data_IF_665683252557
#
_entry.id   IF_665683252557
#
_cell.length_a   1.000
_cell.length_b   1.000
_cell.length_c   1.000
_cell.angle_alpha   90.00
_cell.angle_beta   90.00
_cell.angle_gamma   90.00
#
_symmetry.space_group_name_H-M   'P 1'
#
loop_
_entity.id
_entity.type
_entity.pdbx_description
1 polymer ?
#
# COMPACT_ATOMS: atom_id res chain seq x y z
N UNK A 1 -25.79 9.03 -51.13
CA UNK A 1 -24.56 9.79 -49.85
C UNK A 1 -24.02 8.51 -49.01
N UNK A 2 -23.06 8.71 -48.74
CA UNK A 2 -22.28 7.75 -47.82
C UNK A 2 -21.94 8.65 -46.47
N UNK A 3 -22.48 7.41 -45.42
CA UNK A 3 -21.73 6.78 -43.67
C UNK A 3 -22.46 8.25 -43.00
N UNK A 4 -22.91 7.60 -41.91
CA UNK A 4 -22.04 8.33 -40.80
C UNK A 4 -20.84 7.77 -39.60
N UNK A 5 -19.50 8.20 -39.96
CA UNK A 5 -18.33 7.52 -39.29
C UNK A 5 -18.86 8.07 -38.00
N UNK A 6 -18.92 7.22 -36.86
CA UNK A 6 -18.90 7.06 -35.39
C UNK A 6 -17.75 6.57 -35.16
N UNK A 7 -16.51 7.92 -35.15
CA UNK A 7 -15.11 7.57 -34.85
C UNK A 7 -15.34 6.89 -33.00
N UNK A 8 -14.82 5.62 -32.39
CA UNK A 8 -14.22 5.22 -31.53
C UNK A 8 -13.84 6.48 -30.52
N UNK A 9 -14.46 6.76 -29.57
CA UNK A 9 -13.65 7.18 -28.41
C UNK A 9 -13.25 6.12 -27.42
N UNK A 10 -12.69 5.03 -27.36
CA UNK A 10 -12.48 4.22 -26.10
C UNK A 10 -11.42 4.85 -25.27
N UNK A 11 -11.41 5.49 -24.52
CA UNK A 11 -10.88 6.00 -23.30
C UNK A 11 -10.39 4.81 -22.70
N UNK A 12 -9.41 4.42 -22.94
CA UNK A 12 -8.82 3.31 -21.91
C UNK A 12 -8.02 3.82 -20.95
N UNK A 13 -8.64 3.61 -19.85
CA UNK A 13 -8.71 4.25 -18.37
C UNK A 13 -7.07 3.12 -18.06
N UNK A 14 -6.22 3.62 -18.40
CA UNK A 14 -4.93 2.82 -18.17
C UNK A 14 -4.57 3.33 -16.33
N UNK A 15 -5.22 1.91 -15.44
CA UNK A 15 -4.55 2.06 -14.50
C UNK A 15 -4.02 1.63 -13.26
N UNK A 16 -3.39 1.99 -12.32
CA UNK A 16 -2.07 1.54 -11.41
C UNK A 16 -2.37 1.84 -10.08
N UNK A 17 -2.68 0.78 -9.62
CA UNK A 17 -2.20 1.24 -7.67
C UNK A 17 -1.00 0.86 -7.12
N UNK A 18 -0.88 2.09 -6.41
CA UNK A 18 0.30 2.03 -5.85
C UNK A 18 -0.15 3.26 -4.23
N UNK A 19 -0.60 2.45 -3.43
CA UNK A 19 -1.03 2.42 -1.83
C UNK A 19 0.35 2.88 -1.74
N UNK A 20 0.51 3.70 -0.97
CA UNK A 20 1.38 4.59 -0.05
C UNK A 20 0.92 4.88 1.26
N UNK A 21 1.36 3.73 1.65
CA UNK A 21 0.45 4.01 3.10
C UNK A 21 0.86 5.01 4.03
N UNK A 22 0.41 6.13 4.82
CA UNK A 22 0.88 7.15 5.68
C UNK A 22 0.78 6.22 7.35
N UNK A 23 1.57 5.95 7.84
CA UNK A 23 1.90 5.96 9.24
C UNK A 23 1.98 7.60 9.69
N UNK A 24 0.96 7.56 10.45
CA UNK A 24 0.20 8.70 11.64
C UNK A 24 0.80 8.14 12.85
N UNK A 25 1.76 8.22 13.85
CA UNK A 25 2.21 7.98 15.00
C UNK A 25 0.98 8.57 16.35
N UNK A 26 0.31 7.74 16.39
CA UNK A 26 -0.71 7.56 17.73
C UNK A 26 -0.26 7.83 19.09
N UNK A 27 0.16 8.44 19.75
CA UNK A 27 -0.54 8.20 21.35
C UNK A 27 -1.62 8.66 21.60
N UNK A 28 -2.31 7.97 22.46
CA UNK A 28 -3.49 8.26 23.50
C UNK A 28 -2.77 9.45 24.52
N UNK A 29 -3.62 10.86 24.73
CA UNK A 29 -3.36 11.84 25.53
C UNK A 29 -2.77 13.10 24.97
N UNK A 30 -3.51 14.00 24.26
CA UNK A 30 -3.53 15.16 25.03
C UNK A 30 -1.98 15.49 24.94
N UNK A 31 -1.67 16.59 24.02
CA UNK A 31 0.08 17.11 23.30
C UNK A 31 -0.29 18.22 23.31
N UNK A 32 0.40 19.57 23.80
CA UNK A 32 0.90 20.00 24.19
C UNK A 32 2.38 19.92 23.39
N UNK A 33 2.27 20.49 22.01
CA UNK A 33 3.42 21.11 21.01
C UNK A 33 5.15 21.06 21.36
N UNK A 34 5.45 19.29 21.76
CA UNK A 34 6.10 18.83 22.60
C UNK A 34 6.68 17.88 21.20
N UNK A 35 7.42 17.70 20.30
CA UNK A 35 8.02 17.42 19.06
C UNK A 35 8.70 15.96 20.23
N UNK A 36 8.16 15.21 20.53
CA UNK A 36 8.94 13.77 21.84
C UNK A 36 8.55 12.73 20.38
N UNK A 37 9.96 12.27 20.36
CA UNK A 37 9.46 10.62 19.74
C UNK A 37 8.31 10.09 19.93
N UNK A 38 7.69 9.18 19.30
CA UNK A 38 6.68 8.29 19.48
C UNK A 38 6.15 6.95 18.88
N UNK A 39 6.99 6.03 19.57
CA UNK A 39 7.08 4.66 19.22
C UNK A 39 5.78 4.38 17.94
N UNK A 40 6.63 4.05 16.84
CA UNK A 40 4.70 3.39 16.26
C UNK A 40 4.49 2.13 16.80
N UNK A 41 3.11 2.03 17.65
CA UNK A 41 2.25 1.57 17.96
C UNK A 41 1.90 0.18 16.98
N UNK A 42 1.53 -1.07 17.36
CA UNK A 42 0.71 -2.30 16.60
C UNK A 42 0.02 -1.68 15.73
N UNK A 43 -1.05 -0.98 16.01
CA UNK A 43 -2.16 0.10 15.43
C UNK A 43 -1.76 0.08 14.07
N UNK A 44 -0.51 1.03 13.59
CA UNK A 44 0.25 1.91 13.04
C UNK A 44 0.83 0.67 12.23
N UNK A 45 1.20 -0.25 12.26
CA UNK A 45 1.74 -1.17 11.75
C UNK A 45 0.75 -2.00 11.12
N UNK A 46 0.19 -2.59 11.59
CA UNK A 46 -1.35 -3.15 11.37
C UNK A 46 -1.82 -2.91 9.84
N UNK A 47 -2.60 -1.31 10.21
CA UNK A 47 -2.59 -0.49 9.09
C UNK A 47 -2.08 -0.50 8.00
N UNK A 48 -0.89 -0.59 8.26
CA UNK A 48 0.75 -0.39 6.87
C UNK A 48 0.74 -1.52 6.37
N UNK A 49 0.82 -2.83 7.25
CA UNK A 49 0.77 -3.94 6.29
C UNK A 49 -0.85 -4.24 5.68
N UNK A 50 -1.51 -3.88 6.12
CA UNK A 50 -3.06 -3.83 5.16
C UNK A 50 -2.65 -3.38 3.99
N UNK A 51 -2.36 -1.95 4.20
CA UNK A 51 -2.70 -1.34 2.61
C UNK A 51 -1.47 -1.51 1.72
N UNK A 52 0.08 -1.77 2.48
CA UNK A 52 0.66 -2.36 1.10
C UNK A 52 0.24 -3.60 0.48
N UNK A 53 -0.19 -4.50 1.53
CA UNK A 53 -0.35 -5.92 1.02
C UNK A 53 -1.16 -5.78 -0.04
N UNK A 54 -2.71 -5.08 -0.10
CA UNK A 54 -3.48 -4.25 -1.09
C UNK A 54 -3.28 -3.59 -1.66
N UNK A 55 -2.17 -2.78 -1.65
CA UNK A 55 -1.69 -2.05 -2.77
C UNK A 55 -0.74 -3.22 -3.63
N UNK A 56 -0.02 -3.76 -3.46
CA UNK A 56 0.94 -4.80 -4.34
C UNK A 56 -0.57 -5.58 -5.28
N UNK A 57 -1.35 -6.42 -4.72
CA UNK A 57 -2.38 -6.85 -4.74
C UNK A 57 -3.07 -6.08 -5.71
N UNK A 58 -3.42 -4.87 -5.66
CA UNK A 58 -4.36 -3.66 -6.56
C UNK A 58 -3.73 -3.73 -7.69
N UNK A 59 -2.03 -3.50 -7.84
CA UNK A 59 -1.74 -2.90 -9.12
C UNK A 59 -1.86 -3.58 -10.44
N UNK A 60 -2.34 -4.79 -10.24
CA UNK A 60 -2.34 -5.87 -11.56
C UNK A 60 -4.01 -5.82 -12.11
N UNK A 61 -4.83 -4.74 -11.11
CA UNK A 61 -5.68 -4.99 -11.28
C UNK A 61 -7.06 -4.47 -12.35
N UNK A 62 -5.79 -3.38 -12.64
CA UNK A 62 -6.48 -2.48 -13.85
C UNK A 62 -7.33 -1.21 -12.91
N UNK A 63 -6.68 -0.92 -11.76
CA UNK A 63 -7.93 0.49 -11.35
C UNK A 63 -6.27 1.18 -10.49
N UNK A 64 -6.87 2.63 -10.50
CA UNK A 64 -6.70 4.03 -9.94
C UNK A 64 -5.53 3.79 -8.79
N UNK A 65 -4.33 4.80 -9.10
CA UNK A 65 -3.80 5.13 -8.14
C UNK A 65 -4.61 5.74 -7.24
N UNK A 66 -4.30 4.85 -5.88
CA UNK A 66 -5.23 4.95 -4.61
C UNK A 66 -4.02 5.79 -3.58
N UNK A 67 -4.16 6.68 -3.54
CA UNK A 67 -3.33 7.46 -2.29
C UNK A 67 -4.06 7.55 -1.22
N UNK A 68 -4.21 6.99 -0.65
CA UNK A 68 -5.26 6.34 1.03
C UNK A 68 -4.28 7.27 2.37
N UNK A 69 -4.64 8.47 2.78
CA UNK A 69 -4.35 8.69 3.59
C UNK A 69 -5.26 8.24 5.31
N UNK A 70 -4.47 8.34 6.13
CA UNK A 70 -4.76 8.31 7.85
C UNK A 70 -6.14 9.23 8.08
N UNK A 71 -6.64 8.61 8.88
CA UNK A 71 -7.58 9.33 10.25
C UNK A 71 -7.38 9.00 11.30
N UNK A 72 -6.72 10.12 12.02
CA UNK A 72 -6.49 10.12 13.11
C UNK A 72 -7.47 10.96 13.82
N UNK A 73 -8.29 9.91 14.57
CA UNK A 73 -9.17 10.75 15.75
C UNK A 73 -8.56 11.54 16.11
N UNK A 74 -7.27 12.05 16.39
CA UNK A 74 -6.64 13.33 17.16
C UNK A 74 -6.45 14.19 15.87
N UNK A 75 -7.19 14.94 16.41
CA UNK A 75 -6.97 16.50 15.91
C UNK A 75 -5.92 17.30 15.68
N UNK A 76 -5.17 17.12 14.72
CA UNK A 76 -4.50 18.47 14.21
C UNK A 76 -4.57 18.94 12.51
N UNK A 77 -5.92 18.57 12.52
CA UNK A 77 -6.24 20.14 10.99
C UNK A 77 -6.19 19.89 9.86
N UNK A 78 -4.86 18.63 8.93
CA UNK A 78 -4.53 18.27 8.56
C UNK A 78 -4.40 17.47 7.63
N UNK A 79 -4.68 16.31 8.52
CA UNK A 79 -4.53 14.45 7.24
C UNK A 79 -5.95 14.42 7.21
N UNK A 80 -6.84 14.75 8.14
CA UNK A 80 -8.32 14.89 8.14
C UNK A 80 -9.22 14.74 6.59
N UNK A 81 -8.44 15.97 5.78
CA UNK A 81 -8.77 16.67 4.66
C UNK A 81 -8.53 15.22 3.60
N UNK A 82 -7.41 14.35 3.37
CA UNK A 82 -7.67 13.31 2.62
C UNK A 82 -8.36 12.10 2.40
N UNK A 83 -9.34 12.15 3.03
CA UNK A 83 -10.41 10.82 3.32
C UNK A 83 -11.34 10.92 2.04
N UNK A 84 -11.17 11.56 1.26
CA UNK A 84 -12.41 11.77 0.05
C UNK A 84 -11.54 11.56 -1.30
N UNK A 85 -12.00 10.71 -1.86
CA UNK A 85 -11.75 10.81 -3.75
C UNK A 85 -10.77 12.02 -4.03
N UNK A 86 -9.33 11.92 -3.97
CA UNK A 86 -8.38 13.32 -3.85
C UNK A 86 -8.53 12.92 -5.70
N UNK A 87 -8.64 13.87 -6.60
CA UNK A 87 -8.40 14.18 -7.85
C UNK A 87 -7.50 14.05 -7.84
N UNK A 88 -6.50 12.31 -7.90
CA UNK A 88 -5.29 12.29 -7.76
C UNK A 88 -5.04 11.99 -9.40
N UNK A 89 -3.40 12.86 -9.54
CA UNK A 89 -2.61 13.22 -10.63
C UNK A 89 -3.33 12.99 -12.05
N UNK A 90 -4.22 14.12 -12.23
CA UNK A 90 -4.93 14.04 -13.58
C UNK A 90 -3.83 14.08 -14.80
N UNK A 91 -3.64 13.18 -15.06
CA UNK A 91 -2.53 12.91 -15.91
C UNK A 91 -3.23 13.12 -17.74
N UNK A 92 -2.88 13.97 -18.50
CA UNK A 92 -3.58 13.83 -19.51
C UNK A 92 -3.01 12.85 -20.85
N UNK A 93 -2.30 12.33 -20.84
CA UNK A 93 -1.40 11.61 -21.59
C UNK A 93 -1.11 10.51 -20.74
N UNK A 94 -0.48 9.45 -20.94
CA UNK A 94 -0.20 8.09 -20.65
C UNK A 94 0.87 8.00 -19.44
N UNK A 95 0.48 8.12 -18.15
CA UNK A 95 1.87 8.24 -16.75
C UNK A 95 2.48 6.85 -17.05
N UNK A 96 1.96 5.68 -17.64
CA UNK A 96 3.16 4.69 -17.88
C UNK A 96 3.16 4.50 -19.55
N UNK A 97 4.77 4.78 -19.90
CA UNK A 97 4.86 4.32 -21.30
C UNK A 97 5.27 2.53 -21.69
N UNK A 98 5.39 2.00 -22.39
CA UNK A 98 5.69 0.66 -22.33
C UNK A 98 6.04 0.76 -23.84
N UNK A 99 7.50 0.03 -23.93
CA UNK A 99 8.31 -0.02 -24.68
C UNK A 99 8.63 -1.66 -24.75
N UNK A 100 7.71 -2.27 -25.62
CA UNK A 100 8.07 -3.30 -25.76
C UNK A 100 7.12 -3.80 -24.25
N UNK A 101 8.02 -5.00 -23.49
CA UNK A 101 7.47 -5.57 -22.27
C UNK A 101 8.00 -4.91 -21.26
N UNK A 102 8.72 -3.87 -21.20
CA UNK A 102 8.87 -2.72 -19.98
C UNK A 102 8.10 -1.76 -20.09
N UNK A 103 7.60 -1.52 -18.82
CA UNK A 103 6.74 -0.11 -18.69
C UNK A 103 7.75 0.80 -17.53
N UNK A 104 7.35 1.85 -17.62
CA UNK A 104 8.02 2.95 -17.07
C UNK A 104 7.13 3.89 -16.41
N UNK A 105 6.70 4.53 -15.39
CA UNK A 105 5.98 5.16 -14.39
C UNK A 105 6.99 6.42 -14.14
N UNK A 106 6.55 7.49 -14.48
CA UNK A 106 7.01 8.69 -13.85
C UNK A 106 5.90 9.71 -13.66
N UNK A 107 6.18 9.93 -11.99
CA UNK A 107 5.30 10.58 -11.22
C UNK A 107 5.22 11.92 -12.12
N UNK A 108 6.82 12.89 -12.36
CA UNK A 108 7.21 14.33 -13.13
C UNK A 108 6.26 15.37 -12.18
N UNK A 109 6.24 14.91 -10.81
CA UNK A 109 6.19 16.22 -9.71
C UNK A 109 4.20 15.77 -9.60
N UNK A 110 3.97 14.60 -9.92
CA UNK A 110 2.26 14.76 -9.65
C UNK A 110 1.75 15.61 -8.21
N UNK A 111 0.78 16.36 -8.33
CA UNK A 111 0.69 17.32 -7.07
C UNK A 111 -1.06 16.15 -6.90
N UNK A 112 -1.09 16.16 -5.54
CA UNK A 112 -2.23 15.28 -5.03
C UNK A 112 -2.83 16.65 -4.61
N UNK A 113 -4.43 16.79 -5.13
CA UNK A 113 -4.98 18.17 -4.21
C UNK A 113 -6.56 17.77 -3.78
N UNK A 114 -6.82 18.55 -2.43
CA UNK A 114 -8.43 18.46 -2.05
C UNK A 114 -8.63 19.69 -1.71
N UNK A 115 -9.93 20.20 -2.55
CA UNK A 115 -10.56 21.06 -2.00
C UNK A 115 -9.79 22.45 -3.43
N UNK A 116 -9.12 21.97 -3.64
CA UNK A 116 -8.03 22.58 -4.71
C UNK A 116 -6.39 23.06 -3.89
N UNK A 117 -6.24 22.83 -3.00
CA UNK A 117 -4.98 22.82 -2.22
C UNK A 117 -4.13 21.51 -2.32
N UNK A 118 -3.03 21.46 -2.52
CA UNK A 118 -2.03 20.44 -2.82
C UNK A 118 -1.61 19.64 -1.45
N UNK A 119 -1.92 18.91 -1.53
CA UNK A 119 -1.50 18.02 -0.02
C UNK A 119 -0.37 16.93 -0.31
N UNK A 120 0.27 16.83 -1.15
CA UNK A 120 1.28 15.62 -1.62
C UNK A 120 1.75 16.15 -3.11
N UNK A 121 2.85 15.90 -2.82
CA UNK A 121 3.99 15.90 -4.20
C UNK A 121 4.39 14.31 -4.68
N UNK A 122 4.13 14.14 -5.13
CA UNK A 122 5.00 12.44 -5.94
C UNK A 122 6.43 13.01 -6.93
N UNK A 123 7.30 12.25 -6.50
CA UNK A 123 8.51 12.48 -7.43
C UNK A 123 9.34 10.87 -7.46
N UNK A 124 10.19 11.07 -8.61
CA UNK A 124 10.53 9.27 -8.76
C UNK A 124 9.62 8.86 -9.83
N UNK A 125 9.62 6.92 -9.34
CA UNK A 125 9.06 6.54 -9.96
C UNK A 125 9.35 5.40 -10.10
N UNK A 126 8.45 3.83 -11.17
CA UNK A 126 8.42 2.94 -11.10
C UNK A 126 9.43 2.32 -12.48
N UNK A 127 9.55 1.15 -12.57
CA UNK A 127 9.93 0.56 -13.65
C UNK A 127 9.11 -0.83 -13.72
N UNK A 128 8.37 -1.63 -14.57
CA UNK A 128 7.69 -2.62 -14.51
C UNK A 128 8.32 -3.49 -16.08
N UNK A 129 9.03 -4.53 -15.60
CA UNK A 129 8.84 -5.75 -16.75
C UNK A 129 8.02 -6.74 -16.93
N UNK A 130 7.03 -6.85 -17.74
CA UNK A 130 5.84 -7.48 -17.97
C UNK A 130 6.62 -8.69 -18.39
N UNK A 131 5.89 -9.79 -18.75
CA UNK A 131 6.01 -11.27 -19.66
C UNK A 131 5.90 -10.87 -20.86
N UNK A 132 4.95 -10.16 -21.17
CA UNK A 132 4.66 -9.82 -22.67
C UNK A 132 4.11 -8.16 -22.66
N UNK A 133 4.39 -7.62 -24.00
CA UNK A 133 3.96 -6.33 -24.32
C UNK A 133 2.48 -5.96 -24.12
N UNK A 134 1.49 -6.89 -24.61
CA UNK A 134 0.20 -6.58 -24.70
C UNK A 134 0.11 -6.77 -23.13
N UNK A 135 0.57 -7.30 -22.31
CA UNK A 135 0.18 -6.91 -20.91
C UNK A 135 0.64 -5.87 -20.31
N UNK A 136 2.16 -5.14 -20.64
CA UNK A 136 2.15 -4.13 -19.74
C UNK A 136 1.27 -2.73 -20.35
N UNK A 137 0.77 -3.09 -21.81
CA UNK A 137 -0.02 -2.02 -22.39
C UNK A 137 -1.09 -1.50 -21.81
N UNK A 138 -1.68 -3.11 -21.44
CA UNK A 138 -3.26 -3.04 -20.85
C UNK A 138 -3.18 -2.87 -19.34
N UNK A 139 -2.28 -2.79 -18.18
CA UNK A 139 -1.51 -2.93 -17.27
C UNK A 139 -2.33 -4.08 -16.76
N UNK A 140 -2.74 -5.20 -17.17
CA UNK A 140 -3.11 -6.72 -16.71
C UNK A 140 -2.65 -7.79 -17.36
N UNK A 141 -2.25 -8.28 -15.95
CA UNK A 141 -1.89 -9.94 -16.03
C UNK A 141 -2.71 -10.91 -16.62
N UNK A 142 -2.36 -11.71 -17.78
CA UNK A 142 -2.72 -13.04 -18.57
C UNK A 142 -2.76 -14.44 -17.39
N UNK A 143 -3.07 -15.25 -17.22
CA UNK A 143 -2.37 -16.39 -16.27
C UNK A 143 -1.35 -17.07 -16.98
N UNK A 144 -0.40 -17.23 -16.36
CA UNK A 144 1.16 -17.48 -16.60
C UNK A 144 1.73 -16.48 -17.08
N UNK A 145 1.59 -15.33 -16.92
CA UNK A 145 1.75 -13.90 -17.09
C UNK A 145 2.46 -13.57 -15.51
N UNK A 146 3.51 -12.16 -15.61
CA UNK A 146 3.98 -12.12 -14.29
C UNK A 146 4.68 -10.25 -14.81
N UNK A 147 4.43 -9.88 -13.68
CA UNK A 147 5.57 -8.20 -13.52
C UNK A 147 6.06 -7.85 -12.58
N UNK A 148 7.54 -7.33 -12.29
CA UNK A 148 8.62 -6.79 -11.72
C UNK A 148 8.37 -5.74 -11.33
N UNK A 149 8.35 -4.96 -10.51
CA UNK A 149 7.87 -3.64 -10.46
C UNK A 149 9.21 -3.48 -9.22
N UNK A 150 10.11 -2.74 -9.98
CA UNK A 150 11.53 -1.63 -9.13
C UNK A 150 11.14 -0.62 -8.72
N UNK A 151 11.43 -0.03 -8.30
CA UNK A 151 11.40 1.46 -7.92
C UNK A 151 13.30 2.09 -7.48
N UNK A 152 13.31 3.27 -8.02
CA UNK A 152 14.98 3.67 -7.44
C UNK A 152 14.31 5.16 -6.84
N UNK A 153 13.65 4.91 -5.18
CA UNK A 153 13.84 6.44 -4.57
C UNK A 153 12.07 6.97 -5.04
N UNK A 154 10.98 6.03 -5.11
CA UNK A 154 9.79 6.79 -5.16
C UNK A 154 9.46 7.09 -4.24
N UNK A 155 8.53 8.83 -4.12
CA UNK A 155 8.64 9.24 -2.92
C UNK A 155 7.01 10.21 -3.00
N UNK A 156 6.51 10.32 -1.51
CA UNK A 156 5.99 11.22 -1.87
C UNK A 156 6.15 12.64 -0.41
N UNK A 157 5.80 13.78 -0.94
CA UNK A 157 6.33 14.48 -0.34
C UNK A 157 4.75 15.48 0.44
N UNK A 158 4.26 15.44 1.47
CA UNK A 158 3.35 16.45 2.11
C UNK A 158 3.52 17.47 1.93
N UNK A 159 2.59 17.99 2.17
CA UNK A 159 2.54 19.68 1.83
C UNK A 159 3.56 20.56 3.05
N UNK A 160 3.68 20.01 4.65
CA UNK A 160 3.91 19.89 5.92
C UNK A 160 5.89 19.37 5.60
N UNK A 161 6.29 18.94 4.76
CA UNK A 161 7.70 18.62 4.28
C UNK A 161 7.83 17.03 4.67
N UNK A 162 6.90 16.51 5.42
CA UNK A 162 6.58 14.81 5.89
C UNK A 162 7.12 14.28 4.48
N UNK A 163 7.95 12.82 4.53
CA UNK A 163 8.18 12.26 3.31
C UNK A 163 8.42 10.97 3.69
N UNK A 164 7.45 10.04 2.65
CA UNK A 164 7.61 8.54 2.82
C UNK A 164 8.34 8.45 1.33
N UNK A 165 9.49 7.69 1.70
CA UNK A 165 9.72 7.06 0.22
C UNK A 165 10.04 5.52 0.18
N UNK A 166 9.79 5.12 -0.88
CA UNK A 166 10.07 3.45 -1.29
C UNK A 166 11.17 3.29 -2.30
N UNK A 167 11.86 2.45 -2.15
CA UNK A 167 12.80 1.80 -3.04
C UNK A 167 12.90 -0.05 -3.02
N UNK A 168 13.38 -0.27 -3.97
CA UNK A 168 13.54 -1.81 -4.14
C UNK A 168 15.56 -2.21 -4.35
N UNK A 169 15.99 -1.30 -3.77
CA UNK A 169 17.62 -1.03 -4.36
C UNK A 169 18.34 -2.13 -3.46
N UNK A 170 17.70 -2.59 -2.74
CA UNK A 170 18.59 -3.90 -1.31
C UNK A 170 19.17 -2.60 -0.13
N UNK A 171 19.84 -3.44 0.54
CA UNK A 171 20.52 -2.85 2.15
C UNK A 171 20.69 -3.90 2.88
N UNK A 172 20.43 -3.23 4.19
CA UNK A 172 20.75 -4.32 5.15
C UNK A 172 19.68 -4.20 6.39
N UNK A 173 19.06 -5.41 6.80
CA UNK A 173 18.58 -5.21 8.09
C UNK A 173 19.05 -5.11 9.12
N UNK A 174 18.07 -4.45 10.27
CA UNK A 174 18.83 -4.49 11.59
C UNK A 174 19.59 -5.88 12.22
N UNK A 175 19.07 -7.06 11.44
CA UNK A 175 19.32 -8.69 12.22
C UNK A 175 20.63 -8.89 11.15
N UNK A 176 21.50 -8.17 10.63
CA UNK A 176 22.22 -8.34 9.72
C UNK A 176 21.69 -8.83 7.95
N UNK A 177 20.59 -9.67 8.07
CA UNK A 177 20.12 -9.72 6.85
C UNK A 177 20.28 -8.93 5.56
N UNK A 178 20.98 -9.15 4.83
CA UNK A 178 21.45 -8.45 3.22
C UNK A 178 20.46 -8.78 2.37
N UNK A 179 19.82 -7.75 1.86
CA UNK A 179 18.63 -8.10 0.86
C UNK A 179 19.61 -6.98 -0.61
N UNK A 180 19.20 -8.21 -2.08
CA UNK A 180 19.79 -6.97 -2.99
C UNK A 180 19.03 -6.57 -3.58
N UNK A 181 19.44 -5.69 -4.52
CA UNK A 181 18.71 -4.68 -5.37
C UNK A 181 17.32 -5.74 -6.06
N UNK A 182 16.25 -5.54 -6.52
CA UNK A 182 15.29 -6.61 -6.92
C UNK A 182 14.02 -6.02 -7.17
N UNK A 183 12.79 -6.11 -7.03
CA UNK A 183 11.33 -5.42 -7.27
C UNK A 183 10.63 -6.41 -6.91
N UNK A 184 9.08 -6.17 -6.77
CA UNK A 184 8.01 -6.83 -6.35
C UNK A 184 8.01 -7.68 -7.24
N UNK A 185 7.79 -8.69 -7.04
CA UNK A 185 6.85 -9.91 -8.62
C UNK A 185 5.91 -10.21 -8.40
N UNK A 186 4.66 -9.55 -9.43
CA UNK A 186 3.46 -10.27 -9.40
C UNK A 186 3.38 -11.45 -10.38
N UNK A 187 2.90 -12.34 -9.76
CA UNK A 187 2.21 -13.96 -10.87
C UNK A 187 1.24 -13.96 -10.92
N UNK A 188 0.25 -14.51 -11.94
CA UNK A 188 -0.66 -14.72 -12.36
C UNK A 188 -0.72 -16.56 -12.35
N UNK A 189 -1.47 -17.31 -12.03
CA UNK A 189 -1.71 -18.68 -12.40
C UNK A 189 -2.96 -19.26 -11.90
N UNK A 190 -3.73 -19.72 -12.54
CA UNK A 190 -5.35 -20.19 -12.43
C UNK A 190 -6.09 -19.27 -11.88
N UNK A 191 -6.37 -18.12 -12.24
CA UNK A 191 -7.03 -16.61 -12.04
C UNK A 191 -6.76 -16.36 -10.46
N UNK A 192 -5.48 -16.66 -10.08
CA UNK A 192 -5.10 -16.51 -8.57
C UNK A 192 -3.75 -15.58 -8.99
N UNK A 193 -3.23 -14.46 -8.34
CA UNK A 193 -2.03 -13.65 -8.25
C UNK A 193 -1.15 -14.37 -6.88
N UNK A 194 -0.15 -14.32 -7.15
CA UNK A 194 0.81 -14.23 -6.12
C UNK A 194 2.08 -12.71 -6.20
N UNK A 195 1.64 -12.49 -4.52
CA UNK A 195 2.69 -11.49 -4.89
C UNK A 195 3.83 -11.59 -3.57
N UNK A 196 5.14 -11.49 -4.43
CA UNK A 196 6.29 -11.60 -4.05
C UNK A 196 7.36 -10.85 -4.14
N UNK A 197 8.70 -10.71 -3.38
CA UNK A 197 9.90 -10.18 -4.01
C UNK A 197 10.83 -11.32 -4.81
N UNK A 198 11.11 -10.36 -5.87
CA UNK A 198 12.53 -11.24 -6.13
C UNK A 198 13.77 -12.08 -5.26
N UNK A 199 13.75 -12.66 -5.49
CA UNK A 199 15.23 -13.61 -4.83
C UNK A 199 15.60 -12.99 -4.04
N UNK A 200 15.85 -13.06 -2.83
CA UNK A 200 16.89 -12.23 -1.91
C UNK A 200 16.41 -10.57 -1.97
N UNK A 201 15.69 -10.26 -2.27
CA UNK A 201 15.40 -8.66 -2.26
C UNK A 201 14.08 -8.36 -1.22
N UNK A 202 13.94 -7.04 -1.37
CA UNK A 202 12.93 -6.60 -0.26
C UNK A 202 12.32 -5.17 -0.78
N UNK A 203 11.31 -4.98 0.02
CA UNK A 203 10.70 -3.74 -0.17
C UNK A 203 11.12 -2.33 0.79
N UNK A 204 12.37 -1.78 0.50
CA UNK A 204 12.92 -0.71 1.60
C UNK A 204 11.79 0.79 1.51
N UNK A 205 11.54 0.96 2.90
CA UNK A 205 10.72 2.28 2.96
C UNK A 205 10.84 3.21 4.23
N UNK A 206 11.02 4.29 3.73
CA UNK A 206 11.69 5.45 5.13
C UNK A 206 10.76 6.35 5.09
N UNK A 207 10.20 6.42 6.38
CA UNK A 207 9.24 8.03 6.43
C UNK A 207 10.13 9.10 7.37
N UNK A 208 9.78 9.94 6.59
CA UNK A 208 11.18 10.99 6.88
C UNK A 208 10.32 12.54 7.47
N UNK A 209 10.53 12.86 8.74
CA UNK A 209 9.46 13.77 9.40
C UNK A 209 9.69 15.35 8.94
N UNK A 210 9.15 16.46 8.82
CA UNK A 210 9.43 17.57 8.54
C UNK A 210 10.72 18.44 8.75
N UNK A 211 11.55 17.80 9.77
CA UNK A 211 12.92 18.00 10.76
C UNK A 211 13.96 17.12 9.73
N UNK A 212 13.29 16.17 8.61
CA UNK A 212 14.70 15.35 8.68
C UNK A 212 14.45 14.32 9.31
N UNK A 213 14.25 14.21 10.14
CA UNK A 213 14.22 13.01 11.30
C UNK A 213 13.52 11.46 10.50
N UNK A 214 14.17 10.80 10.50
CA UNK A 214 13.52 9.61 10.10
C UNK A 214 12.69 9.03 11.54
N UNK A 215 11.45 8.53 11.32
CA UNK A 215 10.69 7.96 12.33
C UNK A 215 10.19 6.22 12.02
N UNK A 216 9.94 5.98 11.04
CA UNK A 216 10.52 4.88 10.55
C UNK A 216 11.14 4.55 9.15
N UNK A 217 11.71 2.87 9.47
CA UNK A 217 12.89 2.44 8.33
C UNK A 217 12.61 0.94 8.54
N UNK A 218 11.78 0.50 7.27
CA UNK A 218 11.58 -0.49 6.76
C UNK A 218 12.36 -1.21 5.41
N UNK A 219 12.34 -2.49 5.54
CA UNK A 219 12.57 -3.63 4.88
C UNK A 219 11.43 -4.69 4.70
N UNK A 220 10.11 -4.44 3.91
CA UNK A 220 9.57 -5.62 3.77
C UNK A 220 9.77 -6.56 2.14
N UNK A 221 8.92 -7.86 3.04
CA UNK A 221 9.00 -9.19 2.20
C UNK A 221 7.75 -10.13 2.04
N UNK A 222 7.00 -9.34 1.04
CA UNK A 222 5.38 -9.62 1.08
C UNK A 222 5.52 -11.64 0.54
N UNK A 223 4.52 -12.05 0.82
CA UNK A 223 4.51 -13.56 0.43
C UNK A 223 2.79 -13.81 -0.06
N UNK A 224 2.45 -13.23 -0.45
CA UNK A 224 0.81 -12.96 -0.38
C UNK A 224 0.64 -13.91 -1.66
N UNK A 225 -0.88 -14.46 -1.71
CA UNK A 225 -1.97 -14.51 -2.56
C UNK A 225 -3.18 -13.79 -2.67
N UNK A 226 -4.02 -13.67 -4.01
CA UNK A 226 -4.68 -13.08 -3.99
C UNK A 226 -5.91 -13.63 -5.00
N UNK A 227 -6.86 -13.37 -4.42
CA UNK A 227 -8.24 -14.53 -5.38
C UNK A 227 -9.03 -13.10 -5.82
N UNK A 228 -9.34 -12.71 -7.05
CA UNK A 228 -10.75 -12.10 -6.99
C UNK A 228 -10.19 -10.63 -7.96
N UNK A 229 -10.49 -9.93 -7.32
CA UNK A 229 -10.25 -8.32 -7.77
C UNK A 229 -10.93 -7.69 -6.80
N UNK A 230 -10.40 -6.48 -6.18
CA UNK A 230 -11.17 -5.38 -5.60
C UNK A 230 -11.93 -4.22 -6.72
N UNK A 231 -11.80 -4.44 -7.87
CA UNK A 231 -12.60 -3.14 -8.69
C UNK A 231 -12.73 -4.20 -9.83
N UNK A 232 -14.05 -3.67 -10.50
CA UNK A 232 -14.19 -4.43 -11.65
C UNK A 232 -13.57 -3.44 -12.95
N UNK A 233 -12.04 -3.52 -13.74
CA UNK A 233 -11.86 -2.77 -14.25
C UNK A 233 -12.58 -2.56 -15.69
N UNK A 234 -13.74 -2.53 -15.85
CA UNK A 234 -14.35 -2.02 -17.03
C UNK A 234 -15.34 -0.93 -16.34
N UNK A 235 -15.27 -0.89 -15.32
CA UNK A 235 -16.96 0.08 -14.31
C UNK A 235 -15.94 1.02 -13.40
N UNK A 236 -14.76 0.37 -13.15
CA UNK A 236 -14.27 0.64 -11.85
C UNK A 236 -14.66 1.25 -10.46
N UNK A 237 -16.17 0.04 -10.70
CA UNK A 237 -16.76 -0.38 -9.38
C UNK A 237 -16.34 -1.29 -8.64
N UNK A 238 -16.25 -1.07 -7.26
CA UNK A 238 -16.04 -2.26 -6.30
C UNK A 238 -16.75 -3.88 -6.10
N UNK A 239 -15.98 -4.53 -5.95
CA UNK A 239 -16.69 -5.92 -6.24
C UNK A 239 -16.52 -6.45 -5.23
N UNK A 240 -17.47 -7.76 -4.97
CA UNK A 240 -17.49 -8.89 -3.72
C UNK A 240 -16.71 -9.66 -3.95
N UNK A 241 -15.68 -10.00 -4.70
CA UNK A 241 -14.94 -11.18 -4.77
C UNK A 241 -13.45 -11.41 -4.30
N UNK A 242 -13.44 -10.72 -3.54
CA UNK A 242 -11.67 -10.41 -3.27
C UNK A 242 -10.98 -11.49 -2.13
N UNK A 243 -10.17 -11.88 -2.32
CA UNK A 243 -9.31 -12.60 -0.94
C UNK A 243 -7.43 -12.73 -0.98
N UNK A 244 -7.49 -11.94 -0.16
CA UNK A 244 -5.95 -11.80 0.65
C UNK A 244 -5.60 -12.87 1.48
N UNK A 245 -4.65 -13.69 1.36
CA UNK A 245 -3.58 -14.56 1.96
C UNK A 245 -2.13 -14.48 1.56
N UNK A 246 -1.56 -15.53 2.97
CA UNK A 246 -0.02 -15.38 2.64
C UNK A 246 0.41 -14.50 3.94
N UNK A 247 1.47 -14.55 3.63
CA UNK A 247 2.22 -13.21 4.76
C UNK A 247 2.88 -12.13 4.35
N UNK A 248 3.69 -10.95 5.02
CA UNK A 248 4.28 -9.90 5.06
C UNK A 248 5.11 -9.86 6.35
N UNK A 249 6.23 -10.25 5.47
CA UNK A 249 7.48 -9.93 6.96
C UNK A 249 8.03 -8.48 6.76
N UNK A 250 8.27 -7.61 8.10
CA UNK A 250 8.44 -6.28 8.17
C UNK A 250 9.41 -6.34 9.06
N UNK A 251 11.00 -5.74 8.58
CA UNK A 251 12.14 -5.42 9.20
C UNK A 251 12.16 -4.06 9.87
N UNK A 252 11.96 -3.87 11.26
CA UNK A 252 11.83 -2.47 11.52
C UNK A 252 13.70 -2.06 12.33
N UNK A 253 13.94 -1.00 10.83
CA UNK A 253 15.57 -0.98 11.55
C UNK A 253 16.02 0.04 12.22
N UNK A 254 14.75 1.05 12.72
CA UNK A 254 15.30 1.81 13.83
C UNK A 254 14.26 1.26 15.44
N UNK A 255 13.41 0.96 14.99
CA UNK A 255 13.16 -0.46 16.48
C UNK A 255 13.76 -1.34 16.92
N UNK A 256 14.44 -2.14 16.19
CA UNK A 256 15.77 -3.60 15.63
C UNK A 256 14.30 -4.48 16.46
N UNK A 257 12.99 -4.80 15.74
CA UNK A 257 11.78 -5.69 15.36
C UNK A 257 12.04 -6.09 14.21
N UNK A 258 11.36 -7.83 14.34
CA UNK A 258 10.57 -7.94 13.17
C UNK A 258 9.30 -8.41 13.15
N UNK A 259 8.45 -7.94 12.56
CA UNK A 259 6.94 -8.48 12.65
C UNK A 259 6.66 -9.13 11.34
N UNK A 260 5.95 -10.76 11.68
CA UNK A 260 5.37 -11.52 10.98
C UNK A 260 3.99 -11.38 10.80
N UNK A 261 3.55 -10.52 9.63
CA UNK A 261 1.95 -10.81 9.74
C UNK A 261 1.34 -11.70 8.72
N UNK A 262 0.62 -12.73 9.17
CA UNK A 262 -0.29 -13.62 8.55
C UNK A 262 -1.48 -13.27 8.40
N UNK A 263 -2.15 -13.26 6.85
CA UNK A 263 -3.52 -12.88 6.24
C UNK A 263 -4.36 -14.32 6.44
N UNK A 264 -5.45 -14.64 7.30
CA UNK A 264 -6.23 -15.56 7.65
C UNK A 264 -7.20 -15.13 7.17
N UNK A 265 -7.46 -15.48 5.51
CA UNK A 265 -8.43 -15.09 4.53
C UNK A 265 -9.16 -13.96 4.74
N UNK A 266 -8.80 -12.92 4.76
CA UNK A 266 -8.53 -11.49 4.47
C UNK A 266 -9.91 -11.34 3.17
N UNK A 267 -11.07 -11.00 3.13
CA UNK A 267 -11.95 -11.05 2.17
C UNK A 267 -13.03 -9.75 2.10
N UNK A 268 -12.95 -9.10 0.64
CA UNK A 268 -13.98 -7.93 0.51
C UNK A 268 -15.12 -8.70 -0.22
N UNK A 269 -16.49 -8.68 0.62
CA UNK A 269 -17.91 -9.30 0.13
C UNK A 269 -18.36 -8.40 -0.02
N UNK A 270 -18.49 -7.31 0.13
CA UNK A 270 -19.33 -5.80 0.01
C UNK A 270 -18.56 -5.03 -0.78
N UNK A 271 -20.14 -4.85 -2.29
CA UNK A 271 -19.20 -3.74 -3.57
C UNK A 271 -19.74 -2.70 -3.04
N UNK A 272 -20.34 -2.09 -1.57
CA UNK A 272 -20.02 -1.11 -1.19
C UNK A 272 -19.20 -0.54 -0.56
N UNK A 273 -18.55 -1.65 -0.09
CA UNK A 273 -17.45 -1.14 1.00
C UNK A 273 -15.76 -1.74 0.47
N UNK A 274 -15.16 -0.59 0.23
CA UNK A 274 -13.86 -1.15 0.29
C UNK A 274 -12.79 -1.18 1.43
N UNK A 275 -13.44 -2.11 2.58
CA UNK A 275 -12.67 -2.95 3.45
C UNK A 275 -12.78 -3.96 3.19
N UNK A 276 -11.98 -4.64 3.88
CA UNK A 276 -12.29 -6.23 3.85
C UNK A 276 -13.08 -6.56 5.27
N UNK A 277 -14.48 -7.06 4.76
CA UNK A 277 -15.76 -7.37 5.91
C UNK A 277 -15.48 -8.82 6.64
N UNK A 278 -14.15 -9.64 6.30
CA UNK A 278 -13.96 -10.36 7.48
C UNK A 278 -12.91 -10.86 7.32
N UNK A 279 -12.04 -11.98 7.87
CA UNK A 279 -10.89 -12.62 7.83
C UNK A 279 -10.40 -11.69 9.53
N UNK A 280 -8.81 -12.10 9.49
CA UNK A 280 -7.77 -11.55 10.09
C UNK A 280 -6.79 -11.25 9.77
N UNK A 281 -5.85 -10.78 10.25
CA UNK A 281 -4.22 -10.44 10.04
C UNK A 281 -3.69 -11.01 11.51
N UNK A 282 -3.29 -11.93 11.68
CA UNK A 282 -2.01 -12.30 13.18
C UNK A 282 -0.88 -11.53 12.89
N UNK A 283 -0.11 -11.20 14.13
CA UNK A 283 1.06 -10.36 13.81
C UNK A 283 1.86 -11.12 15.02
N UNK A 284 3.09 -11.48 14.49
CA UNK A 284 4.41 -12.16 15.40
C UNK A 284 5.28 -11.33 15.53
N UNK A 285 5.93 -10.76 16.94
CA UNK A 285 6.76 -9.87 16.52
C UNK A 285 8.24 -10.72 17.69
N UNK A 286 9.11 -10.39 16.98
CA UNK A 286 10.53 -10.87 17.48
C UNK A 286 11.85 -9.93 18.10
N UNK A 287 12.47 -9.69 18.36
CA UNK A 287 13.63 -8.69 18.71
C UNK A 287 13.63 -8.02 20.17
N UNK A 288 14.41 -7.03 20.10
CA UNK A 288 14.22 -6.40 21.53
C UNK A 288 13.42 -5.56 21.56
N UNK A 289 13.15 -4.52 21.07
CA UNK A 289 12.12 -3.11 21.32
C UNK A 289 10.55 -3.78 20.42
N UNK A 290 10.67 -5.07 21.10
CA UNK A 290 8.83 -5.21 20.25
C UNK A 290 7.81 -4.75 20.41
N UNK A 291 6.74 -4.27 20.15
CA UNK A 291 6.05 -3.24 20.37
C UNK A 291 5.02 -4.52 21.33
N UNK A 292 4.56 -5.83 21.18
CA UNK A 292 3.74 -6.44 21.48
C UNK A 292 4.64 -7.75 21.50
N UNK A 293 3.88 -8.95 22.25
CA UNK A 293 4.50 -10.66 22.17
C UNK A 293 3.69 -11.10 20.91
N UNK A 294 2.08 -10.44 20.24
CA UNK A 294 1.24 -10.89 19.53
C UNK A 294 0.33 -9.77 19.57
N UNK A 295 0.11 -9.57 17.93
CA UNK A 295 -1.59 -8.97 17.95
C UNK A 295 -2.62 -9.44 16.95
N UNK A 296 -3.48 -9.22 17.08
CA UNK A 296 -4.40 -9.78 16.10
C UNK A 296 -5.25 -8.30 15.67
N UNK A 297 -5.55 -8.48 14.70
CA UNK A 297 -6.33 -7.34 13.64
C UNK A 297 -7.49 -7.97 12.82
N UNK A 298 -8.50 -8.20 13.57
CA UNK A 298 -9.92 -8.88 13.29
C UNK A 298 -10.46 -7.79 12.48
N UNK A 299 -11.03 -8.28 11.09
CA UNK A 299 -12.56 -7.16 10.55
C UNK A 299 -13.45 -8.21 10.81
N UNK A 300 -14.76 -6.57 10.88
CA UNK A 300 -15.89 -7.01 11.37
C UNK A 300 -16.61 -7.48 10.19
N UNK A 301 -17.81 -7.23 9.59
CA UNK A 301 -19.03 -7.13 8.89
C UNK A 301 -19.54 -6.01 8.55
N UNK A 302 -19.33 -4.88 9.64
CA UNK A 302 -19.15 -3.56 9.26
C UNK A 302 -18.26 -2.73 8.52
N UNK A 303 -18.72 -1.96 7.72
CA UNK A 303 -17.62 -1.89 6.72
C UNK A 303 -16.74 -0.41 7.56
N UNK A 304 -15.40 -0.94 6.70
CA UNK A 304 -14.42 0.22 8.06
C UNK A 304 -13.53 -0.23 9.49
N UNK A 305 -14.56 -1.18 9.77
CA UNK A 305 -14.25 -1.17 11.04
C UNK A 305 -13.03 -2.96 11.62
N UNK A 306 -12.73 -2.75 12.87
CA UNK A 306 -12.19 -3.97 12.82
C UNK A 306 -11.60 -3.99 14.06
N UNK A 307 -11.38 -4.70 14.97
CA UNK A 307 -10.71 -5.05 16.44
C UNK A 307 -9.33 -5.44 16.61
N UNK A 308 -8.59 -5.19 17.60
CA UNK A 308 -7.34 -5.10 17.68
C UNK A 308 -7.00 -5.81 18.91
N UNK A 309 -6.64 -7.15 19.30
CA UNK A 309 -6.49 -7.45 20.26
C UNK A 309 -4.79 -7.79 20.13
N UNK A 310 -4.09 -6.88 20.79
CA UNK A 310 -2.63 -6.99 21.19
C UNK A 310 -2.31 -7.57 22.76
N UNK A 311 -1.39 -8.92 22.65
CA UNK A 311 -0.86 -9.51 23.83
C UNK A 311 0.74 -8.87 24.19
N UNK A 312 0.85 -8.62 25.20
CA UNK A 312 2.01 -8.25 25.93
C UNK A 312 2.60 -8.81 27.07
N UNK A 313 3.55 -8.48 27.79
CA UNK A 313 3.85 -9.13 29.33
C UNK A 313 2.91 -9.22 30.16
N UNK A 314 2.24 -7.72 29.96
CA UNK A 314 1.39 -7.14 31.23
C UNK A 314 0.03 -7.58 30.86
N UNK A 315 -0.43 -8.78 29.85
CA UNK A 315 -1.39 -8.91 29.65
C UNK A 315 -2.08 -8.74 28.45
N UNK A 316 -3.47 -9.42 27.79
CA UNK A 316 -4.39 -8.95 26.38
C UNK A 316 -5.47 -7.59 26.64
N UNK A 317 -4.95 -6.88 25.95
CA UNK A 317 -5.53 -5.66 25.66
C UNK A 317 -6.02 -5.49 24.54
N UNK A 318 -7.87 -5.62 24.23
CA UNK A 318 -8.66 -5.34 22.79
C UNK A 318 -9.58 -4.13 22.67
N UNK A 319 -8.77 -3.64 21.45
CA UNK A 319 -9.66 -2.23 21.42
C UNK A 319 -10.55 -2.39 20.01
N UNK A 320 -11.72 -1.66 19.65
CA UNK A 320 -12.31 -1.32 18.29
C UNK A 320 -11.25 -0.41 17.70
N UNK A 321 -11.16 -0.56 16.17
CA UNK A 321 -10.17 0.45 15.06
C UNK A 321 -11.11 0.74 14.09
N UNK A 322 -10.95 1.99 13.81
CA UNK A 322 -11.06 2.14 12.94
C UNK A 322 -10.56 2.10 11.11
N UNK A 323 -10.99 1.67 10.23
CA UNK A 323 -9.82 1.26 9.02
C UNK A 323 -9.39 2.87 8.72
N UNK A 324 -8.40 2.65 7.86
CA UNK A 324 -8.08 4.43 7.19
C UNK A 324 -7.83 4.21 5.87
N UNK A 325 -7.44 3.09 5.35
CA UNK A 325 -6.72 2.84 3.89
C UNK A 325 -8.29 2.06 3.24
N UNK A 326 -9.26 2.96 2.47
CA UNK A 326 -10.37 2.45 1.53
C UNK A 326 -9.48 2.15 0.19
N UNK A 327 -9.54 0.80 -0.58
CA UNK A 327 -8.45 0.84 -1.93
C UNK A 327 -9.38 1.35 -2.63
#
# INVERSE_FOLDING_TARGET
MKKPFYKKFFYALVSLSVALTLSSCGKNKTSVTSDTDESEGVENLAQQVLSESSSHASATEGSTVGLNSFSSTHDTSQFSDMNQLTTACSYSSPYKTCSGATGTIDWNSCSVTYSGVSIATMTGGWNEDWTSASECQHSYLSDGGSVVRSATRSAITYTLGRKTITDTTGGTAYDGTVFTSGGIRTTRASGNRSVSMTTGSAIHRTGISRKGITYFDYYMVPSLTVSGSLKNSSSNLLTSNRTIGGSLTVYHNLLKYTATSQFNSVVWTDSSCCYPTSGNIAFTFTGANKPANSATMAFSSSCGTATLTTVTDSGSFTSSMTLESCE
#
